data_IF_012704914953
#
_entry.id   IF_012704914953
#
_cell.length_a   1.000
_cell.length_b   1.000
_cell.length_c   1.000
_cell.angle_alpha   90.00
_cell.angle_beta   90.00
_cell.angle_gamma   90.00
#
_symmetry.space_group_name_H-M   'P 1'
#
loop_
_entity.id
_entity.type
_entity.pdbx_description
1 polymer ?
#
# COMPACT_ATOMS: atom_id res chain seq x y z
N UNK A 1 25.78 1.04 64.52
CA UNK A 1 26.48 1.45 63.18
C UNK A 1 26.10 0.42 62.27
N UNK A 2 24.58 0.45 61.83
CA UNK A 2 24.39 -0.14 61.05
C UNK A 2 24.53 -0.38 59.39
N UNK A 3 25.47 -0.68 58.92
CA UNK A 3 25.60 -0.89 57.25
C UNK A 3 24.69 -1.16 56.33
N UNK A 4 23.55 -0.14 55.73
CA UNK A 4 22.25 -0.61 55.05
C UNK A 4 22.90 -1.17 53.65
N UNK A 5 23.14 -2.21 52.89
CA UNK A 5 23.66 -2.68 51.78
C UNK A 5 22.72 -1.96 50.62
N UNK A 6 23.25 -0.92 49.88
CA UNK A 6 22.72 -0.60 48.80
C UNK A 6 22.94 -1.53 47.98
N UNK A 7 21.54 -2.20 47.69
CA UNK A 7 20.84 -2.78 46.74
C UNK A 7 21.62 -1.94 45.39
N UNK A 8 22.15 -2.96 44.44
CA UNK A 8 22.82 -2.62 43.38
C UNK A 8 21.73 -1.91 42.49
N UNK A 9 21.46 -1.06 41.77
CA UNK A 9 20.53 -0.36 41.36
C UNK A 9 20.33 -1.26 39.93
N UNK A 10 19.17 -2.10 40.14
CA UNK A 10 18.98 -2.85 38.76
C UNK A 10 18.77 -2.40 37.36
N UNK A 11 20.12 -2.70 36.92
CA UNK A 11 20.13 -2.33 35.72
C UNK A 11 19.24 -2.67 34.57
N UNK A 12 18.44 -1.27 34.41
CA UNK A 12 17.18 -1.95 33.37
C UNK A 12 17.52 -2.00 32.41
N UNK A 13 17.39 -3.74 32.17
CA UNK A 13 17.87 -4.68 30.65
C UNK A 13 17.12 -3.88 29.86
N UNK A 14 17.65 -3.06 29.13
CA UNK A 14 17.29 -2.02 27.79
C UNK A 14 17.06 -3.48 27.18
N UNK A 15 15.48 -3.29 26.87
CA UNK A 15 14.62 -4.06 26.02
C UNK A 15 15.34 -4.38 24.36
N UNK A 16 15.50 -5.26 24.18
CA UNK A 16 16.39 -5.89 23.16
C UNK A 16 16.41 -4.86 21.89
N UNK A 17 17.80 -4.46 21.29
CA UNK A 17 16.95 -3.39 20.06
C UNK A 17 16.47 -4.16 18.82
N UNK A 18 15.22 -4.86 18.75
CA UNK A 18 14.62 -5.37 18.51
C UNK A 18 13.84 -3.96 17.28
N UNK A 19 14.17 -3.80 16.18
CA UNK A 19 14.20 -3.22 14.58
C UNK A 19 13.75 -1.89 14.97
N UNK A 20 14.42 -0.98 15.20
CA UNK A 20 14.01 0.47 15.17
C UNK A 20 13.44 0.66 13.50
N UNK A 21 12.03 0.09 13.61
CA UNK A 21 11.21 0.22 12.21
C UNK A 21 11.37 2.06 12.33
N UNK A 22 12.01 2.36 11.28
CA UNK A 22 12.28 3.69 11.03
C UNK A 22 11.20 4.04 10.21
N UNK A 23 11.02 5.53 10.83
CA UNK A 23 9.51 6.56 10.12
C UNK A 23 9.84 6.73 8.68
N UNK A 24 10.86 6.35 8.43
CA UNK A 24 11.08 5.92 7.03
C UNK A 24 10.14 5.04 6.12
N UNK A 25 10.36 3.59 6.91
CA UNK A 25 9.32 2.45 6.31
C UNK A 25 7.79 3.05 5.88
N UNK A 26 7.21 3.36 7.03
CA UNK A 26 5.75 4.23 6.79
C UNK A 26 6.04 5.38 6.47
N UNK A 27 6.46 6.36 5.70
CA UNK A 27 6.26 7.05 4.89
C UNK A 27 6.65 6.45 2.98
N UNK A 28 7.89 5.95 3.20
CA UNK A 28 7.91 4.99 1.66
C UNK A 28 7.09 4.32 1.15
N UNK A 29 5.99 3.42 2.65
CA UNK A 29 4.68 3.02 2.22
C UNK A 29 4.00 3.45 2.33
N UNK A 30 3.52 5.25 2.72
CA UNK A 30 2.76 5.56 1.83
C UNK A 30 2.48 6.33 0.46
N UNK A 31 3.98 6.04 0.38
CA UNK A 31 4.34 7.12 -0.69
C UNK A 31 3.94 5.50 -2.23
N UNK A 32 4.45 4.47 -1.70
CA UNK A 32 4.04 3.26 -2.69
C UNK A 32 2.66 3.12 -2.78
N UNK A 33 1.42 3.16 -1.71
CA UNK A 33 0.38 3.11 -1.30
C UNK A 33 -0.54 4.13 -2.68
N UNK A 34 0.16 5.05 -2.34
CA UNK A 34 -0.55 6.44 -3.31
C UNK A 34 -0.59 6.39 -4.84
N UNK A 35 1.07 6.00 -5.16
CA UNK A 35 1.29 5.79 -6.50
C UNK A 35 0.68 4.48 -7.33
N UNK A 36 0.42 3.09 -6.20
CA UNK A 36 -0.03 2.00 -6.58
C UNK A 36 -1.61 3.18 -7.26
N UNK A 37 -2.14 3.58 -6.08
CA UNK A 37 -3.99 3.87 -6.33
C UNK A 37 -3.77 5.15 -7.60
N UNK A 38 -2.75 6.01 -7.38
CA UNK A 38 -2.77 6.53 -8.99
C UNK A 38 -2.60 6.37 -10.14
N UNK A 39 -1.58 4.83 -10.39
CA UNK A 39 -1.31 4.37 -11.20
C UNK A 39 -2.85 3.48 -12.06
N UNK A 40 -3.62 2.94 -10.45
CA UNK A 40 -4.54 2.05 -11.18
C UNK A 40 -5.82 2.72 -11.78
N UNK A 41 -5.95 4.53 -11.28
CA UNK A 41 -6.88 5.40 -11.76
C UNK A 41 -6.48 5.92 -13.02
N UNK A 42 -5.20 6.15 -13.56
CA UNK A 42 -4.58 6.68 -14.33
C UNK A 42 -4.58 6.16 -15.29
N UNK A 43 -4.01 4.81 -15.60
CA UNK A 43 -4.33 4.24 -16.80
C UNK A 43 -5.36 4.11 -17.44
N UNK A 44 -6.39 3.14 -16.62
CA UNK A 44 -7.74 3.08 -17.29
C UNK A 44 -8.21 4.81 -18.26
N UNK A 45 -8.45 5.73 -17.29
CA UNK A 45 -8.31 7.05 -17.68
C UNK A 45 -7.74 7.47 -19.20
N UNK A 46 -6.78 7.24 -19.16
CA UNK A 46 -5.75 7.91 -20.24
C UNK A 46 -6.19 6.34 -21.64
N UNK A 47 -6.03 5.38 -21.35
CA UNK A 47 -6.70 4.73 -22.52
C UNK A 47 -8.01 5.06 -22.67
N UNK A 48 -9.35 5.52 -21.97
CA UNK A 48 -10.45 5.76 -22.34
C UNK A 48 -10.55 7.48 -23.29
N UNK A 49 -9.71 8.41 -22.45
CA UNK A 49 -9.84 9.79 -22.97
C UNK A 49 -8.92 10.02 -23.87
N UNK A 50 -7.79 9.50 -23.98
CA UNK A 50 -6.72 9.77 -24.93
C UNK A 50 -6.34 8.95 -26.22
N UNK A 51 -6.96 9.27 -27.56
CA UNK A 51 -6.76 8.31 -28.62
C UNK A 51 -5.43 7.99 -28.68
N UNK A 52 -4.51 8.72 -28.74
CA UNK A 52 -3.21 8.86 -29.17
C UNK A 52 -2.59 7.45 -28.16
N UNK A 53 -2.72 7.49 -26.79
CA UNK A 53 -2.50 6.55 -25.97
C UNK A 53 -3.30 5.05 -26.67
N UNK A 54 -4.30 4.71 -26.89
CA UNK A 54 -4.63 3.66 -28.23
C UNK A 54 -4.07 3.08 -29.67
N UNK A 55 -3.78 4.47 -29.84
CA UNK A 55 -2.61 4.59 -31.37
C UNK A 55 -1.24 3.94 -30.93
N UNK A 56 -0.60 4.70 -29.82
CA UNK A 56 0.81 3.80 -28.93
C UNK A 56 0.49 2.93 -28.72
N UNK A 57 -0.29 2.37 -28.42
CA UNK A 57 -0.43 0.36 -28.41
C UNK A 57 -0.39 -0.24 -29.59
N UNK A 58 -1.15 0.39 -31.03
CA UNK A 58 -1.57 -0.67 -31.82
C UNK A 58 0.01 -0.11 -32.73
N UNK A 59 0.72 0.68 -32.72
CA UNK A 59 1.78 0.82 -33.28
C UNK A 59 2.97 0.77 -33.11
N UNK A 60 3.60 -0.02 -33.49
CA UNK A 60 5.36 -0.58 -32.95
C UNK A 60 5.97 1.30 -33.46
N UNK A 61 5.67 2.00 -34.17
CA UNK A 61 5.91 3.16 -35.29
C UNK A 61 5.82 4.43 -34.18
N UNK A 62 4.79 3.87 -33.41
CA UNK A 62 4.52 5.56 -32.24
C UNK A 62 5.55 5.86 -31.15
N UNK A 63 5.82 6.68 -30.97
CA UNK A 63 7.03 7.15 -29.84
C UNK A 63 6.72 7.02 -28.96
N UNK A 64 5.61 6.97 -28.27
CA UNK A 64 4.73 6.49 -27.59
C UNK A 64 4.08 4.71 -27.17
N UNK A 65 5.16 4.24 -27.50
CA UNK A 65 4.66 2.58 -27.63
C UNK A 65 5.36 1.89 -26.47
N UNK A 66 6.70 2.16 -26.36
CA UNK A 66 7.09 1.85 -25.29
C UNK A 66 7.11 1.98 -23.90
N UNK A 67 6.45 3.71 -23.56
CA UNK A 67 6.00 3.98 -22.81
C UNK A 67 4.54 2.81 -22.23
N UNK A 68 3.84 2.89 -23.49
CA UNK A 68 2.05 2.28 -23.14
C UNK A 68 2.77 0.74 -22.38
N UNK A 69 3.42 0.12 -23.11
CA UNK A 69 4.27 -1.30 -22.80
C UNK A 69 4.37 -1.49 -21.65
N UNK A 70 5.68 -0.45 -21.35
CA UNK A 70 5.38 -0.73 -20.19
C UNK A 70 4.50 -0.34 -18.57
N UNK A 71 3.94 0.51 -18.53
CA UNK A 71 2.56 0.96 -18.20
C UNK A 71 1.58 -0.22 -18.14
N UNK A 72 1.55 -0.98 -19.33
CA UNK A 72 0.67 -2.74 -19.42
C UNK A 72 1.50 -3.18 -18.43
N UNK A 73 3.07 -3.64 -18.84
CA UNK A 73 3.43 -4.51 -18.18
C UNK A 73 3.57 -4.52 -16.60
N UNK A 74 3.92 -3.18 -16.08
CA UNK A 74 3.68 -2.83 -14.65
C UNK A 74 2.24 -3.49 -13.83
N UNK A 75 0.97 -3.30 -14.92
CA UNK A 75 -0.10 -3.72 -14.49
C UNK A 75 0.04 -5.08 -14.22
N UNK A 76 0.37 -6.08 -15.12
CA UNK A 76 0.34 -7.36 -14.80
C UNK A 76 1.04 -7.58 -13.66
N UNK A 77 1.97 -6.89 -13.26
CA UNK A 77 2.84 -7.23 -11.62
C UNK A 77 1.96 -6.36 -10.84
N UNK A 78 0.82 -5.50 -10.45
CA UNK A 78 0.15 -5.13 -9.78
C UNK A 78 -0.45 -5.54 -8.73
N UNK A 79 -0.86 -7.13 -8.97
CA UNK A 79 -1.09 -8.19 -7.64
C UNK A 79 0.51 -8.37 -6.84
N UNK A 80 1.56 -8.39 -6.92
CA UNK A 80 2.41 -8.58 -6.44
C UNK A 80 2.85 -6.79 -5.40
N UNK A 81 2.61 -6.04 -6.08
CA UNK A 81 2.70 -4.23 -5.21
C UNK A 81 1.58 -4.42 -4.73
N UNK A 82 0.61 -4.83 -4.65
CA UNK A 82 -0.63 -5.24 -4.00
C UNK A 82 -0.40 -5.91 -2.35
N UNK A 83 0.17 -6.61 -2.91
CA UNK A 83 0.89 -7.74 -1.35
C UNK A 83 1.94 -7.50 -0.71
N UNK A 84 2.80 -6.70 -1.53
CA UNK A 84 4.33 -5.80 -1.02
C UNK A 84 3.41 -4.92 0.18
N UNK A 85 2.73 -4.13 -0.88
CA UNK A 85 1.96 -2.77 -0.11
C UNK A 85 1.16 -3.14 1.11
N UNK A 86 0.26 -4.19 1.21
CA UNK A 86 -0.43 -4.77 2.41
C UNK A 86 0.48 -5.56 3.57
N UNK A 87 1.39 -6.47 3.26
CA UNK A 87 2.22 -6.39 4.06
C UNK A 87 3.11 -5.88 4.46
N UNK A 88 3.68 -4.90 4.42
CA UNK A 88 4.36 -3.76 4.98
C UNK A 88 3.41 -3.22 5.43
N UNK A 89 2.21 -2.01 5.08
CA UNK A 89 0.99 -1.80 5.64
C UNK A 89 0.57 -2.82 7.47
N UNK A 90 0.25 -3.94 7.27
CA UNK A 90 -0.13 -4.94 8.32
C UNK A 90 1.27 -5.24 9.41
N UNK A 91 2.61 -5.37 8.76
CA UNK A 91 3.66 -5.53 9.63
C UNK A 91 3.67 -3.83 10.39
N UNK A 92 3.76 -2.95 9.97
CA UNK A 92 4.31 -1.87 10.53
C UNK A 92 3.26 -1.14 11.01
N UNK A 93 1.80 -1.17 11.15
CA UNK A 93 0.55 -1.27 11.95
C UNK A 93 0.46 -1.62 13.00
N UNK A 94 0.86 -2.95 12.76
CA UNK A 94 0.96 -4.26 14.02
C UNK A 94 1.59 -3.83 14.71
N UNK A 95 2.90 -3.63 14.60
CA UNK A 95 4.40 -3.26 15.49
C UNK A 95 3.98 -1.95 15.88
N UNK A 96 2.87 -1.08 15.19
CA UNK A 96 2.96 0.18 16.29
C UNK A 96 2.00 0.06 16.72
N UNK A 97 0.79 -0.84 17.05
CA UNK A 97 -0.62 -1.00 18.38
C UNK A 97 0.39 -1.25 19.43
N UNK A 98 1.83 -2.43 19.43
CA UNK A 98 2.13 -2.91 20.39
C UNK A 98 3.49 -1.49 21.06
N UNK A 99 3.26 -0.33 20.41
CA UNK A 99 3.70 0.60 20.84
C UNK A 99 3.00 2.03 21.54
N UNK A 100 1.92 2.20 20.92
CA UNK A 100 0.97 3.38 20.90
C UNK A 100 -0.59 2.95 21.51
N UNK A 101 -0.69 1.78 21.19
CA UNK A 101 -2.12 0.85 22.01
C UNK A 101 -3.12 1.42 20.99
N UNK A 102 -3.23 2.44 19.47
CA UNK A 102 -3.89 2.72 18.83
C UNK A 102 -4.63 1.42 17.78
N UNK A 103 -5.99 0.96 17.70
CA UNK A 103 -6.03 0.18 16.84
C UNK A 103 -6.55 0.59 15.60
N UNK A 104 -6.88 1.80 15.67
CA UNK A 104 -6.76 2.78 14.03
C UNK A 104 -6.45 2.31 12.93
N UNK A 105 -4.99 2.68 12.93
CA UNK A 105 -3.85 2.50 12.16
C UNK A 105 -4.12 0.81 11.80
N UNK A 106 -4.41 0.30 11.90
CA UNK A 106 -4.35 -1.70 11.59
C UNK A 106 -5.75 -1.79 11.01
N UNK A 107 -7.16 -1.53 11.29
CA UNK A 107 -8.12 -1.52 11.20
C UNK A 107 -8.04 -0.92 9.60
N UNK A 108 -7.42 0.74 9.32
CA UNK A 108 -7.28 1.08 8.35
C UNK A 108 -6.84 0.17 7.20
N UNK A 109 -5.56 -0.15 8.03
CA UNK A 109 -4.73 -1.44 7.05
C UNK A 109 -5.48 -2.51 6.50
N UNK A 110 -6.14 -3.10 7.67
CA UNK A 110 -6.95 -4.83 7.23
C UNK A 110 -8.38 -3.79 6.05
N UNK A 111 -8.47 -3.12 6.11
CA UNK A 111 -10.08 -2.53 4.92
C UNK A 111 -8.96 -2.03 4.00
N UNK A 112 -8.13 -1.90 3.87
CA UNK A 112 -7.38 -1.21 2.44
C UNK A 112 -6.70 -2.62 1.94
N UNK A 113 -6.73 -3.58 2.55
CA UNK A 113 -5.64 -4.67 2.18
C UNK A 113 -7.21 -5.46 1.71
N UNK A 114 -8.09 -5.88 2.19
CA UNK A 114 -9.45 -6.14 1.91
C UNK A 114 -10.28 -6.08 0.36
N UNK A 115 -9.74 -4.48 0.39
CA UNK A 115 -10.41 -3.83 -1.15
C UNK A 115 -9.33 -4.14 -2.00
N UNK A 116 -8.01 -4.44 -2.06
CA UNK A 116 -7.00 -4.59 -3.21
C UNK A 116 -7.02 -6.02 -3.24
N UNK A 117 -7.23 -6.96 -2.27
CA UNK A 117 -7.16 -8.55 -2.72
C UNK A 117 -8.75 -8.57 -3.54
N UNK A 118 -9.70 -8.07 -3.43
CA UNK A 118 -11.37 -8.14 -3.62
C UNK A 118 -10.72 -7.91 -5.00
N UNK A 119 -9.85 -6.91 -5.56
CA UNK A 119 -10.07 -6.26 -6.60
C UNK A 119 -9.37 -7.06 -7.78
N UNK A 120 -8.06 -7.66 -7.09
CA UNK A 120 -7.82 -8.80 -7.75
C UNK A 120 -8.28 -10.03 -8.07
N UNK A 121 -9.21 -10.43 -7.14
CA UNK A 121 -9.73 -11.65 -7.53
C UNK A 121 -10.62 -11.26 -8.11
N UNK A 122 -10.98 -10.73 -8.58
CA UNK A 122 -12.84 -10.24 -8.91
C UNK A 122 -12.30 -9.95 -10.51
N UNK A 123 -11.11 -10.02 -11.25
CA UNK A 123 -10.79 -10.00 -12.71
C UNK A 123 -10.93 -11.08 -13.20
N UNK A 124 -10.77 -12.27 -13.06
CA UNK A 124 -10.49 -13.40 -13.79
C UNK A 124 -11.84 -14.05 -14.16
N UNK A 125 -13.19 -13.38 -13.65
CA UNK A 125 -14.21 -14.28 -14.36
C UNK A 125 -15.41 -13.75 -15.01
N UNK A 126 -14.35 -12.80 -15.91
CA UNK A 126 -14.96 -12.28 -17.10
C UNK A 126 -14.99 -12.93 -18.51
N UNK A 127 -16.30 -12.98 -18.51
CA UNK A 127 -16.92 -13.69 -19.89
C UNK A 127 -17.22 -12.75 -21.32
N UNK A 128 -17.95 -11.66 -20.77
CA UNK A 128 -18.46 -10.40 -21.79
C UNK A 128 -17.57 -9.38 -21.82
N UNK A 129 -17.74 -8.72 -23.24
CA UNK A 129 -17.01 -7.42 -23.19
C UNK A 129 -17.89 -6.43 -22.32
N UNK A 130 -19.10 -6.30 -22.25
CA UNK A 130 -19.58 -5.28 -21.16
C UNK A 130 -19.45 -5.74 -20.07
N UNK A 131 -19.43 -6.52 -19.29
CA UNK A 131 -18.86 -6.74 -18.25
C UNK A 131 -17.52 -6.33 -17.78
N UNK A 132 -16.70 -6.92 -18.94
CA UNK A 132 -15.08 -6.18 -18.78
C UNK A 132 -15.04 -4.85 -18.43
N UNK A 133 -15.45 -4.19 -19.14
CA UNK A 133 -15.48 -2.97 -18.70
C UNK A 133 -15.92 -1.97 -17.34
N UNK A 134 -17.42 -2.57 -16.91
CA UNK A 134 -17.80 -2.34 -15.47
C UNK A 134 -16.65 -2.83 -14.82
N UNK A 135 -16.34 -4.21 -14.73
CA UNK A 135 -15.29 -4.87 -13.99
C UNK A 135 -14.14 -3.88 -13.90
N UNK A 136 -13.35 -3.77 -14.68
CA UNK A 136 -12.27 -3.33 -15.07
C UNK A 136 -12.51 -1.59 -14.51
N UNK A 137 -13.12 -0.60 -14.67
CA UNK A 137 -13.93 0.57 -13.84
C UNK A 137 -13.77 0.18 -12.13
N UNK A 138 -14.66 -1.00 -11.85
CA UNK A 138 -14.86 -0.93 -10.53
C UNK A 138 -13.69 -1.94 -9.49
N UNK A 139 -12.85 -2.33 -10.25
CA UNK A 139 -11.53 -3.21 -10.25
C UNK A 139 -10.34 -1.79 -9.64
N UNK A 140 -10.48 -1.26 -10.55
CA UNK A 140 -9.73 0.16 -10.56
C UNK A 140 -9.88 1.14 -9.04
N UNK A 141 -11.54 1.34 -9.23
CA UNK A 141 -12.23 2.00 -7.96
C UNK A 141 -11.37 1.36 -6.61
N UNK A 142 -11.90 0.38 -6.40
CA UNK A 142 -11.83 -0.76 -5.01
C UNK A 142 -10.12 -0.73 -4.87
N UNK A 143 -9.30 -0.80 -6.27
CA UNK A 143 -7.65 -0.84 -5.79
C UNK A 143 -6.99 1.00 -5.19
N UNK A 144 -7.74 1.90 -6.04
CA UNK A 144 -7.23 3.12 -5.70
C UNK A 144 -7.96 3.42 -4.17
N UNK A 145 -9.13 2.89 -3.75
CA UNK A 145 -9.56 2.91 -2.84
C UNK A 145 -8.72 2.55 -1.40
N UNK A 146 -7.98 0.95 -1.53
CA UNK A 146 -7.67 0.62 -0.78
C UNK A 146 -6.44 0.88 -0.40
N UNK A 147 -5.42 1.48 -1.63
CA UNK A 147 -4.46 2.32 -1.69
C UNK A 147 -4.48 3.57 -0.97
N UNK A 148 -5.39 4.24 -1.25
CA UNK A 148 -5.49 5.00 0.14
C UNK A 148 -5.61 5.03 1.36
N UNK A 149 -6.57 3.98 1.57
CA UNK A 149 -6.47 3.65 3.28
C UNK A 149 -5.50 3.16 3.85
N UNK A 150 -4.51 2.49 2.84
CA UNK A 150 -3.34 1.69 3.29
C UNK A 150 -2.31 2.77 3.41
N UNK A 151 -2.50 4.08 2.29
CA UNK A 151 -1.36 5.24 2.84
C UNK A 151 -1.93 5.91 4.07
N UNK A 152 -3.53 6.28 4.21
CA UNK A 152 -4.33 6.92 5.75
C UNK A 152 -3.32 6.00 6.88
N UNK A 153 -3.59 4.39 7.02
CA UNK A 153 -2.84 3.88 7.98
C UNK A 153 -1.78 4.16 8.07
N UNK A 154 -0.30 4.07 7.26
CA UNK A 154 1.00 4.50 7.19
C UNK A 154 1.17 5.66 7.97
N UNK A 155 -0.13 6.76 7.73
CA UNK A 155 0.17 8.53 7.81
C UNK A 155 -0.71 8.32 9.54
N UNK A 156 -1.32 7.33 9.62
CA UNK A 156 -1.39 7.51 11.26
C UNK A 156 -0.67 6.58 11.93
N UNK A 157 -0.11 5.47 11.68
CA UNK A 157 0.63 4.49 12.44
C UNK A 157 1.91 5.84 12.63
N UNK A 158 2.53 6.95 11.94
CA UNK A 158 3.70 7.73 11.99
C UNK A 158 3.25 8.66 12.67
N UNK A 159 2.06 9.23 12.87
CA UNK A 159 1.30 10.37 13.82
C UNK A 159 1.45 10.07 15.18
N UNK A 160 0.65 8.42 15.24
CA UNK A 160 0.79 8.43 16.78
C UNK A 160 2.24 7.54 17.14
N UNK A 161 2.87 7.61 16.66
CA UNK A 161 4.41 7.06 17.04
C UNK A 161 5.01 8.44 17.09
N UNK A 162 4.99 9.59 16.66
CA UNK A 162 5.33 11.21 17.17
C UNK A 162 4.56 11.77 18.43
N UNK A 163 3.37 10.92 18.79
CA UNK A 163 2.81 11.91 19.85
C UNK A 163 3.18 11.04 21.30
N UNK A 164 3.59 10.73 21.28
CA UNK A 164 4.41 10.24 22.40
C UNK A 164 6.43 10.71 22.75
#
# INVERSE_FOLDING_TARGET
MDHIPTTPARALAQPPTSARWHPRFDLAGAWLSLACAAHCIALPLLLAFVPAAMMALRSFQHPGHGAMTLLLMMSRWEWLFALLASSLALASTSAGVHRHGRWRPVRLACAGTILLLSASLYLPLKESLLWHGVATASGGVLTASGGVLLACAHIGNRRALRTR
#
